data_IF_089149606815
#
_entry.id   IF_089149606815
#
_cell.length_a   1.000
_cell.length_b   1.000
_cell.length_c   1.000
_cell.angle_alpha   90.00
_cell.angle_beta   90.00
_cell.angle_gamma   90.00
#
_symmetry.space_group_name_H-M   'P 1'
#
loop_
_entity.id
_entity.type
_entity.pdbx_description
1 polymer ?
#
# COMPACT_ATOMS: atom_id res chain seq x y z
N UNK A 1 13.09 -2.65 -5.85
CA UNK A 1 13.44 -2.25 -6.87
C UNK A 1 14.45 -0.87 -6.42
N UNK A 2 13.13 0.35 -5.98
CA UNK A 2 13.53 1.31 -5.84
C UNK A 2 14.90 1.87 -4.78
N UNK A 3 15.11 1.05 -4.15
CA UNK A 3 16.27 1.06 -2.93
C UNK A 3 17.38 0.08 -3.16
N UNK A 4 16.95 -1.04 -3.75
CA UNK A 4 18.58 -1.18 -3.60
C UNK A 4 19.25 -1.42 -5.08
N UNK A 5 18.07 -1.13 -6.72
CA UNK A 5 18.33 -0.86 -8.15
C UNK A 5 18.99 0.71 -8.58
N UNK A 6 17.61 1.19 -7.99
CA UNK A 6 18.45 3.05 -8.52
C UNK A 6 18.43 3.98 -7.12
N UNK A 7 18.96 3.30 -5.83
CA UNK A 7 19.26 4.27 -4.81
C UNK A 7 17.97 4.83 -3.83
N UNK A 8 17.15 4.82 -4.54
CA UNK A 8 15.71 6.35 -4.19
C UNK A 8 15.14 5.26 -2.90
N UNK A 9 16.13 5.37 -1.74
CA UNK A 9 15.62 5.12 -0.53
C UNK A 9 14.52 5.70 -0.27
N UNK A 10 14.56 6.99 -0.21
CA UNK A 10 13.00 7.94 0.25
C UNK A 10 11.99 7.13 0.01
N UNK A 11 11.94 7.24 -2.22
CA UNK A 11 10.65 7.19 -2.60
C UNK A 11 10.67 5.67 -2.40
N UNK A 12 11.80 4.96 -1.90
CA UNK A 12 10.83 3.09 -1.32
C UNK A 12 10.59 3.65 0.01
N UNK A 13 10.73 4.06 0.59
CA UNK A 13 9.97 4.06 1.98
C UNK A 13 8.46 4.90 1.96
N UNK A 14 8.16 6.12 0.74
CA UNK A 14 7.26 6.62 0.57
C UNK A 14 6.08 5.60 0.38
N UNK A 15 6.57 4.44 -0.76
CA UNK A 15 5.68 3.34 -1.39
C UNK A 15 5.61 2.67 0.02
N UNK A 16 6.33 2.00 0.85
CA UNK A 16 5.95 1.35 1.88
C UNK A 16 5.01 1.62 2.89
N UNK A 17 5.59 3.10 3.37
CA UNK A 17 4.57 4.20 4.37
C UNK A 17 2.89 3.77 3.31
N UNK A 18 2.90 3.64 2.33
CA UNK A 18 1.97 4.22 1.58
C UNK A 18 0.74 2.44 1.74
N UNK A 19 1.27 1.66 1.60
CA UNK A 19 1.38 0.25 1.68
C UNK A 19 0.66 0.08 3.78
N UNK A 20 1.39 0.51 4.29
CA UNK A 20 0.77 0.44 6.11
C UNK A 20 -0.38 1.10 6.00
N UNK A 21 -0.40 2.66 5.31
CA UNK A 21 -1.22 3.60 5.79
C UNK A 21 -2.75 2.77 4.97
N UNK A 22 -2.62 1.69 3.92
CA UNK A 22 -4.19 1.53 3.28
C UNK A 22 -4.25 0.29 4.26
N UNK A 23 -3.37 -0.49 4.36
CA UNK A 23 -3.49 -1.65 5.74
C UNK A 23 -4.12 -0.84 6.91
N UNK A 24 -3.88 0.18 7.58
CA UNK A 24 -4.26 0.82 9.01
C UNK A 24 -5.65 1.64 8.90
N UNK A 25 -6.16 1.45 7.32
CA UNK A 25 -7.19 2.22 7.66
C UNK A 25 -8.16 1.00 7.18
N UNK A 26 -7.46 -0.27 7.11
CA UNK A 26 -8.52 -1.83 7.55
C UNK A 26 -8.61 -2.39 5.97
N UNK A 27 -8.12 -1.77 4.47
CA UNK A 27 -8.40 -2.09 3.42
C UNK A 27 -7.59 -3.50 3.37
N UNK A 28 -8.22 -4.30 3.07
CA UNK A 28 -7.59 -5.68 2.77
C UNK A 28 -8.36 -6.87 1.70
N UNK A 29 -7.07 -7.14 0.80
CA UNK A 29 -7.74 -7.77 -0.27
C UNK A 29 -8.25 -9.37 0.02
N UNK A 30 -8.74 -10.13 -0.95
CA UNK A 30 -9.19 -10.90 -0.73
C UNK A 30 -8.41 -12.61 -0.02
N UNK A 31 -7.24 -12.09 -0.14
CA UNK A 31 -6.42 -13.32 0.55
C UNK A 31 -5.50 -12.89 1.79
N UNK A 32 -6.53 -11.73 2.34
CA UNK A 32 -5.87 -11.36 3.97
C UNK A 32 -6.69 -10.83 4.43
N UNK A 33 -8.33 -11.00 3.88
CA UNK A 33 -8.84 -9.94 4.97
C UNK A 33 -10.03 -11.13 5.69
N UNK A 34 -10.18 -10.71 6.89
CA UNK A 34 -10.60 -10.86 8.45
C UNK A 34 -11.70 -10.53 8.39
N UNK A 35 -12.56 -11.03 9.54
CA UNK A 35 -13.71 -10.43 10.18
C UNK A 35 -13.66 -8.95 10.26
N UNK A 36 -14.61 -7.84 9.99
CA UNK A 36 -14.23 -6.73 10.43
C UNK A 36 -13.23 -6.23 9.45
N UNK A 37 -12.65 -6.33 8.45
CA UNK A 37 -11.99 -5.71 7.95
C UNK A 37 -12.63 -5.36 6.38
N UNK A 38 -12.25 -4.10 5.88
CA UNK A 38 -12.75 -3.71 4.54
C UNK A 38 -12.41 -4.39 2.84
N UNK A 39 -12.55 -5.46 2.77
CA UNK A 39 -12.46 -6.23 1.54
C UNK A 39 -12.68 -5.27 0.23
N UNK A 40 -11.17 -5.18 -0.71
CA UNK A 40 -11.11 -4.60 -1.58
C UNK A 40 -10.90 -5.43 -2.59
N UNK A 41 -11.09 -4.99 -3.88
CA UNK A 41 -9.81 -5.26 -5.56
C UNK A 41 -8.79 -5.12 -5.39
N UNK A 42 -7.99 -5.88 -6.28
CA UNK A 42 -6.72 -5.50 -6.81
C UNK A 42 -6.86 -3.94 -7.12
N UNK A 43 -7.44 -3.58 -8.28
CA UNK A 43 -7.57 -2.04 -8.62
C UNK A 43 -7.48 -1.80 -7.67
N UNK A 44 -8.85 -1.45 -6.50
CA UNK A 44 -9.12 -0.41 -5.16
C UNK A 44 -8.05 -0.61 -4.40
N UNK A 45 -7.52 -1.60 -4.32
CA UNK A 45 -6.10 -1.64 -3.47
C UNK A 45 -4.88 -0.62 -4.39
N UNK A 46 -4.94 -0.88 -5.49
CA UNK A 46 -3.58 -0.18 -6.14
C UNK A 46 -4.05 1.66 -6.14
N UNK A 47 -4.97 2.04 -6.25
CA UNK A 47 -6.05 3.11 -6.53
C UNK A 47 -5.44 3.64 -4.59
N UNK A 48 -5.82 3.44 -3.71
CA UNK A 48 -5.87 3.56 -2.68
C UNK A 48 -4.26 3.61 -1.72
N UNK A 49 -3.40 2.61 -2.45
CA UNK A 49 -1.81 2.88 -2.48
C UNK A 49 -1.19 4.15 -3.18
N UNK A 50 -2.18 4.32 -4.33
CA UNK A 50 -1.32 5.72 -4.98
C UNK A 50 -1.63 6.39 -4.51
N UNK A 51 -2.79 6.71 -4.13
CA UNK A 51 -3.46 7.81 -3.85
C UNK A 51 -2.73 8.62 -2.46
N UNK A 52 -2.02 7.54 -1.44
CA UNK A 52 -1.52 7.78 -0.16
C UNK A 52 -0.17 7.84 -0.09
N UNK A 53 0.56 7.78 -1.76
CA UNK A 53 2.01 8.45 -1.69
C UNK A 53 2.41 9.17 -1.63
N UNK A 54 2.76 10.00 -0.80
CA UNK A 54 3.07 11.58 -0.37
C UNK A 54 4.35 11.79 -0.97
N UNK A 55 4.22 13.06 -1.42
CA UNK A 55 5.67 13.92 -2.63
C UNK A 55 6.90 14.55 -1.63
#
# INVERSE_FOLDING_TARGET
MLRYSLGLTEEAASVERSVEMALDAGHRTPDIAVEGTHRVSTTEMGDLIANAIAP
#
